data_IF_868208860105
#
_entry.id   IF_868208860105
#
_cell.length_a   1.000
_cell.length_b   1.000
_cell.length_c   1.000
_cell.angle_alpha   90.00
_cell.angle_beta   90.00
_cell.angle_gamma   90.00
#
_symmetry.space_group_name_H-M   'P 1'
#
loop_
_entity.id
_entity.type
_entity.pdbx_description
1 polymer ?
#
# COMPACT_ATOMS: atom_id res chain seq x y z
N UNK A 1 -10.84 -17.72 -4.25
CA UNK A 1 -11.35 -17.10 -5.85
C UNK A 1 -10.76 -18.20 -6.98
N UNK A 2 -11.62 -17.92 -7.96
CA UNK A 2 -11.63 -18.47 -9.29
C UNK A 2 -10.64 -17.82 -10.36
N UNK A 3 -10.14 -18.60 -10.92
CA UNK A 3 -9.59 -17.48 -12.30
C UNK A 3 -10.54 -17.30 -12.89
N UNK A 4 -10.03 -16.55 -13.85
CA UNK A 4 -10.96 -16.48 -15.37
C UNK A 4 -10.63 -17.24 -16.20
N UNK A 5 -11.76 -17.79 -16.92
CA UNK A 5 -11.48 -19.30 -17.95
C UNK A 5 -10.89 -18.77 -19.03
N UNK A 6 -9.92 -19.81 -19.50
CA UNK A 6 -8.83 -19.56 -21.06
C UNK A 6 -9.56 -21.46 -21.21
N UNK A 7 -10.13 -20.91 -22.41
CA UNK A 7 -10.91 -22.23 -23.00
C UNK A 7 -11.63 -22.89 -22.14
N UNK A 8 -11.08 -24.25 -22.17
CA UNK A 8 -11.97 -25.15 -20.83
C UNK A 8 -10.90 -25.47 -19.41
N UNK A 9 -10.34 -24.39 -19.36
CA UNK A 9 -9.19 -24.11 -18.10
C UNK A 9 -9.70 -23.29 -17.06
N UNK A 10 -10.21 -23.63 -15.90
CA UNK A 10 -9.98 -22.72 -14.93
C UNK A 10 -9.55 -23.02 -13.57
N UNK A 11 -8.93 -22.61 -12.96
CA UNK A 11 -8.42 -22.77 -11.88
C UNK A 11 -9.24 -22.26 -10.78
N UNK A 12 -9.68 -23.06 -9.35
CA UNK A 12 -10.83 -22.59 -8.33
C UNK A 12 -9.78 -22.91 -7.06
N UNK A 13 -10.74 -22.51 -6.32
CA UNK A 13 -10.22 -22.32 -4.88
C UNK A 13 -8.53 -21.97 -4.33
N UNK A 14 -8.47 -20.94 -5.39
CA UNK A 14 -7.07 -20.28 -5.34
C UNK A 14 -6.99 -18.93 -4.14
N UNK A 15 -6.00 -19.78 -2.88
CA UNK A 15 -5.68 -18.52 -1.97
C UNK A 15 -4.93 -17.48 -2.53
N UNK A 16 -5.79 -15.69 -2.18
CA UNK A 16 -5.41 -14.64 -3.12
C UNK A 16 -5.03 -13.93 -1.81
N UNK A 17 -4.34 -13.38 -1.83
CA UNK A 17 -4.25 -11.49 -1.30
C UNK A 17 -5.39 -10.84 -0.49
N UNK A 18 -5.96 -10.60 0.45
CA UNK A 18 -6.65 -9.61 0.61
C UNK A 18 -6.90 -8.63 0.27
N UNK A 19 -7.79 -8.02 -0.31
CA UNK A 19 -7.75 -6.83 -1.09
C UNK A 19 -7.23 -5.55 -0.35
N UNK A 20 -7.32 -5.12 1.03
CA UNK A 20 -7.03 -4.67 1.73
C UNK A 20 -5.32 -4.17 2.01
N UNK A 21 -4.86 -5.77 1.99
CA UNK A 21 -3.34 -6.18 2.28
C UNK A 21 -2.92 -5.50 0.68
N UNK A 22 -2.94 -6.16 -0.27
CA UNK A 22 -3.25 -5.75 -1.69
C UNK A 22 -2.85 -4.17 -1.77
N UNK A 23 -3.72 -3.49 -1.52
CA UNK A 23 -3.86 -2.06 -1.44
C UNK A 23 -2.80 -1.59 -0.86
N UNK A 24 -2.57 -1.41 0.93
CA UNK A 24 -1.39 -1.12 1.15
C UNK A 24 -0.05 -1.47 0.78
N UNK A 25 -0.02 -2.80 0.48
CA UNK A 25 1.24 -3.50 -0.30
C UNK A 25 1.54 -2.49 -1.71
N UNK A 26 0.09 -2.21 -2.53
CA UNK A 26 0.55 -1.04 -4.05
C UNK A 26 0.63 0.18 -3.33
N UNK A 27 0.21 0.36 -2.33
CA UNK A 27 0.61 1.97 -1.97
C UNK A 27 2.30 1.76 -1.41
N UNK A 28 2.91 0.97 -0.65
CA UNK A 28 4.02 1.22 0.19
C UNK A 28 5.36 1.17 -1.44
N UNK A 29 4.66 -0.31 -2.29
CA UNK A 29 5.46 -0.11 -3.37
C UNK A 29 5.38 1.71 -4.23
N UNK A 30 4.20 1.75 -3.98
CA UNK A 30 4.29 2.99 -5.20
C UNK A 30 5.52 4.55 -4.21
N UNK A 31 5.23 4.24 -2.85
CA UNK A 31 5.81 5.44 -2.35
C UNK A 31 7.01 5.18 -2.22
N UNK A 32 7.96 3.85 -2.51
CA UNK A 32 8.68 3.80 -2.15
C UNK A 32 9.73 3.79 -3.62
N UNK A 33 9.34 3.37 -4.66
CA UNK A 33 9.87 3.02 -5.69
C UNK A 33 9.26 4.49 -6.84
N UNK A 34 8.15 5.05 -6.79
CA UNK A 34 7.86 6.04 -7.43
C UNK A 34 7.53 5.23 -8.99
N UNK A 35 6.94 4.31 -9.33
CA UNK A 35 6.99 3.54 -10.49
C UNK A 35 5.37 4.45 -10.98
N UNK A 36 5.42 4.65 -12.69
CA UNK A 36 4.58 4.99 -13.39
C UNK A 36 3.16 3.32 -13.10
N UNK A 37 4.27 2.50 -13.20
CA UNK A 37 2.87 0.97 -13.10
C UNK A 37 2.17 1.04 -11.37
N UNK A 38 2.79 1.61 -10.45
CA UNK A 38 2.38 1.21 -9.18
C UNK A 38 1.35 2.48 -9.27
N UNK A 39 1.53 3.35 -9.45
CA UNK A 39 0.54 4.19 -9.67
C UNK A 39 -0.82 4.15 -10.66
N UNK A 40 -0.75 3.34 -11.51
CA UNK A 40 -1.33 2.79 -12.63
C UNK A 40 -2.62 1.96 -11.76
N UNK A 41 -1.21 0.71 -10.84
CA UNK A 41 -2.15 -0.35 -10.36
C UNK A 41 -2.63 0.03 -8.98
N UNK A 42 -2.30 1.32 -8.27
CA UNK A 42 -2.90 2.10 -7.26
C UNK A 42 -4.38 2.64 -7.43
N UNK A 43 -4.46 3.36 -8.44
CA UNK A 43 -5.72 3.89 -8.85
C UNK A 43 -6.45 2.90 -9.70
N UNK A 44 -6.25 2.12 -10.21
CA UNK A 44 -7.65 0.90 -10.52
C UNK A 44 -7.92 0.39 -9.34
N UNK A 45 -7.00 -0.24 -8.63
CA UNK A 45 -7.46 -0.96 -7.01
C UNK A 45 -8.60 -0.47 -6.49
N UNK A 46 -8.17 1.40 -6.00
CA UNK A 46 -9.45 2.14 -5.79
C UNK A 46 -10.67 2.25 -6.72
N UNK A 47 -10.63 2.27 -7.52
CA UNK A 47 -11.55 2.35 -9.02
C UNK A 47 -12.22 1.12 -8.38
N UNK A 48 -12.19 0.07 -8.67
CA UNK A 48 -12.42 -1.11 -8.08
C UNK A 48 -13.06 -1.80 -7.06
N UNK A 49 -13.24 -0.19 -6.10
CA UNK A 49 -13.68 -0.49 -4.90
C UNK A 49 -13.35 -1.86 -3.80
N UNK A 50 -14.69 -2.33 -2.85
CA UNK A 50 -14.62 -3.15 -2.10
C UNK A 50 -13.46 -3.38 -1.11
N UNK A 51 -12.96 -1.93 -0.88
CA UNK A 51 -12.01 -1.85 0.15
C UNK A 51 -12.83 -1.26 1.75
N UNK A 52 -13.07 -1.82 2.55
CA UNK A 52 -13.30 -1.50 3.90
C UNK A 52 -12.04 -0.63 4.60
N UNK A 53 -12.94 0.92 4.78
CA UNK A 53 -12.13 1.73 5.67
C UNK A 53 -11.10 1.40 6.25
N UNK A 54 -11.80 0.58 7.41
CA UNK A 54 -11.46 -0.01 8.64
C UNK A 54 -9.84 -0.95 8.95
N UNK A 55 -10.41 -1.88 7.81
CA UNK A 55 -9.45 -2.72 7.58
C UNK A 55 -8.47 -2.25 6.45
N UNK A 56 -8.48 -1.47 5.59
CA UNK A 56 -7.85 -0.54 4.89
C UNK A 56 -6.82 0.44 5.63
N UNK A 57 -7.16 0.93 6.45
CA UNK A 57 -6.48 2.13 7.30
C UNK A 57 -5.51 1.27 8.51
N UNK A 58 -6.04 0.02 9.01
CA UNK A 58 -4.98 -1.46 9.35
C UNK A 58 -3.66 -1.81 9.11
N UNK A 59 -4.26 -2.44 7.34
CA UNK A 59 -3.49 -2.77 6.80
C UNK A 59 -2.20 -1.60 6.29
N UNK A 60 -2.33 -0.39 6.05
CA UNK A 60 -1.71 0.91 5.21
C UNK A 60 -0.87 1.36 6.33
N UNK A 61 -0.90 1.27 7.72
CA UNK A 61 -0.31 1.54 8.80
C UNK A 61 0.87 -0.01 9.02
N UNK A 62 0.33 -0.73 9.36
CA UNK A 62 1.24 -2.29 9.41
C UNK A 62 2.10 -2.38 8.52
N UNK A 63 1.30 -1.92 6.47
CA UNK A 63 2.83 -1.94 5.45
C UNK A 63 3.51 -0.74 5.63
N UNK A 64 3.19 0.35 6.68
CA UNK A 64 3.90 1.25 6.19
C UNK A 64 4.68 0.98 7.91
N UNK A 65 4.62 0.52 9.09
CA UNK A 65 5.31 0.37 9.59
C UNK A 65 6.90 -0.55 9.47
N UNK A 66 6.29 -1.58 8.05
CA UNK A 66 7.65 -2.26 7.82
C UNK A 66 8.38 -1.52 6.57
N UNK A 67 7.21 -0.76 5.87
CA UNK A 67 8.43 0.10 4.76
C UNK A 67 9.85 0.75 4.87
N UNK A 68 10.87 0.84 4.04
CA UNK A 68 12.06 1.12 3.95
C UNK A 68 11.72 3.24 4.15
N UNK A 69 10.58 3.65 3.53
CA UNK A 69 10.59 5.07 4.20
C UNK A 69 9.46 4.99 5.10
N UNK A 70 10.16 6.05 5.79
CA UNK A 70 9.82 6.33 7.13
C UNK A 70 8.30 7.36 7.02
N UNK A 71 7.22 6.32 7.18
CA UNK A 71 5.95 7.33 6.66
C UNK A 71 4.94 8.55 7.82
N UNK A 72 5.52 8.65 8.62
CA UNK A 72 5.28 9.26 9.78
C UNK A 72 5.29 10.56 9.32
N UNK A 73 6.49 11.01 7.93
CA UNK A 73 6.63 11.90 7.06
C UNK A 73 6.00 11.79 5.93
N UNK A 74 4.88 11.13 5.38
CA UNK A 74 4.23 11.08 4.21
C UNK A 74 2.75 12.23 4.64
N UNK A 75 2.25 12.52 3.01
CA UNK A 75 2.09 13.36 2.67
C UNK A 75 1.02 12.93 1.13
N UNK A 76 0.05 13.40 0.87
CA UNK A 76 -0.71 13.15 -0.26
C UNK A 76 -0.11 13.78 -1.37
N UNK A 77 0.41 14.99 -1.13
CA UNK A 77 1.69 15.71 -1.86
C UNK A 77 2.79 14.66 -2.43
N UNK A 78 3.65 13.77 -1.68
CA UNK A 78 4.54 13.16 -2.18
C UNK A 78 4.36 11.86 -3.31
N UNK A 79 2.80 11.45 -4.14
CA UNK A 79 2.86 11.30 -4.83
C UNK A 79 3.11 12.14 -5.92
N UNK A 80 3.83 12.46 -6.79
CA UNK A 80 4.33 13.80 -7.27
C UNK A 80 5.12 13.12 -8.89
N UNK A 81 4.42 13.26 -9.92
CA UNK A 81 4.89 12.50 -10.80
C UNK A 81 4.99 13.54 -12.57
N UNK A 82 5.67 13.96 -13.30
CA UNK A 82 5.56 14.09 -14.09
C UNK A 82 4.47 13.49 -15.55
N UNK A 83 4.11 14.53 -15.40
CA UNK A 83 2.87 13.52 -16.52
C UNK A 83 3.23 12.90 -17.90
N UNK A 84 4.21 13.55 -18.49
CA UNK A 84 4.52 13.22 -19.89
C UNK A 84 5.73 12.10 -19.65
N UNK A 85 6.36 11.84 -18.57
CA UNK A 85 7.52 10.91 -18.34
C UNK A 85 6.42 9.59 -17.47
N UNK A 86 5.52 10.19 -17.03
CA UNK A 86 4.03 9.47 -16.53
C UNK A 86 3.60 8.10 -17.90
N UNK A 87 3.09 8.77 -19.20
CA UNK A 87 2.91 8.30 -20.04
C UNK A 87 3.56 7.50 -20.89
N UNK A 88 5.39 8.06 -21.10
CA UNK A 88 5.93 7.53 -21.48
C UNK A 88 6.59 6.40 -21.39
N UNK A 89 6.74 5.96 -19.81
CA UNK A 89 6.84 4.77 -19.10
C UNK A 89 5.45 3.89 -18.76
N UNK A 90 4.47 4.37 -19.30
CA UNK A 90 3.08 3.67 -19.03
C UNK A 90 2.07 2.94 -20.32
N UNK A 91 2.84 3.69 -21.34
CA UNK A 91 2.57 3.29 -22.44
C UNK A 91 2.58 2.29 -22.56
N UNK A 92 3.69 1.95 -22.95
CA UNK A 92 4.04 0.95 -23.35
C UNK A 92 3.73 -0.65 -22.64
N UNK A 93 3.28 -0.71 -21.56
CA UNK A 93 3.23 -1.52 -20.59
C UNK A 93 1.96 -1.96 -20.55
N UNK A 94 0.74 -0.95 -21.35
CA UNK A 94 -0.38 -1.18 -21.81
C UNK A 94 -0.97 -2.08 -22.80
N UNK A 95 -2.57 -2.53 -22.65
CA UNK A 95 -3.20 -3.73 -23.82
C UNK A 95 -3.93 -2.68 -24.17
N UNK A 96 -4.23 -3.24 -25.28
CA UNK A 96 -4.82 -1.79 -26.14
C UNK A 96 -6.06 -0.97 -25.12
N UNK A 97 -6.84 -1.94 -25.00
CA UNK A 97 -8.08 -0.81 -23.81
C UNK A 97 -7.43 0.12 -22.55
N UNK A 98 -6.22 -0.48 -22.47
CA UNK A 98 -5.51 0.65 -21.39
C UNK A 98 -4.96 2.05 -22.62
N UNK A 99 -4.76 1.95 -23.50
CA UNK A 99 -3.90 2.94 -24.55
C UNK A 99 -4.95 3.64 -25.02
N UNK A 100 -6.41 3.15 -25.18
CA UNK A 100 -7.67 3.88 -25.25
C UNK A 100 -8.46 5.08 -24.03
N UNK A 101 -7.69 4.20 -23.23
CA UNK A 101 -7.84 5.08 -21.90
C UNK A 101 -7.27 6.02 -21.70
N UNK A 102 -5.59 5.94 -21.86
CA UNK A 102 -4.58 6.91 -21.91
C UNK A 102 -4.50 7.89 -23.08
N UNK A 103 -4.97 7.51 -24.07
CA UNK A 103 -5.54 9.10 -24.85
C UNK A 103 -6.77 9.57 -24.43
N UNK A 104 -7.10 9.72 -23.61
CA UNK A 104 -8.20 10.64 -22.54
C UNK A 104 -6.93 11.84 -22.24
N UNK A 105 -6.97 13.13 -22.25
CA UNK A 105 -5.81 14.32 -22.19
C UNK A 105 -5.95 14.18 -20.73
N UNK A 106 -6.62 13.77 -19.39
CA UNK A 106 -6.62 13.89 -18.01
C UNK A 106 -6.37 12.55 -17.48
N UNK A 107 -5.87 11.65 -18.37
CA UNK A 107 -5.42 10.37 -17.57
C UNK A 107 -4.24 10.31 -16.74
N UNK A 108 -3.37 10.83 -17.06
CA UNK A 108 -2.33 10.25 -16.39
C UNK A 108 -2.33 11.55 -14.78
N UNK A 109 -3.00 12.70 -15.28
CA UNK A 109 -3.83 13.58 -13.73
C UNK A 109 -4.88 12.68 -12.74
N UNK A 110 -5.39 12.19 -13.94
CA UNK A 110 -6.52 11.38 -12.88
C UNK A 110 -6.10 10.13 -11.74
N UNK A 111 -4.93 9.66 -12.42
CA UNK A 111 -4.17 8.46 -11.23
C UNK A 111 -3.55 9.15 -10.50
N UNK A 112 -2.94 10.27 -10.74
CA UNK A 112 -2.53 11.06 -9.69
C UNK A 112 -3.26 11.48 -8.44
N UNK A 113 -4.35 12.03 -9.18
CA UNK A 113 -5.40 12.15 -8.07
C UNK A 113 -6.43 11.41 -7.36
N UNK A 114 -6.22 10.16 -8.14
CA UNK A 114 -6.81 9.00 -7.09
C UNK A 114 -5.97 8.38 -6.21
N UNK A 115 -4.67 8.73 -6.03
CA UNK A 115 -3.68 8.38 -5.11
C UNK A 115 -3.50 9.13 -4.44
N UNK A 116 -3.46 10.32 -4.69
CA UNK A 116 -3.60 11.64 -3.79
C UNK A 116 -4.72 11.74 -2.85
N UNK A 117 -6.19 11.70 -3.17
CA UNK A 117 -7.47 11.70 -2.57
C UNK A 117 -7.15 10.39 -1.69
N UNK A 118 -7.29 9.12 -1.99
CA UNK A 118 -6.88 7.85 -1.52
C UNK A 118 -5.89 7.92 0.05
N UNK A 119 -4.74 8.85 -0.45
CA UNK A 119 -3.60 8.96 0.74
C UNK A 119 -4.90 9.92 1.69
N UNK A 120 -5.06 11.09 1.40
CA UNK A 120 -5.94 11.80 2.20
C UNK A 120 -7.05 11.26 3.26
N UNK A 121 -7.51 9.93 2.66
CA UNK A 121 -8.76 9.59 3.47
C UNK A 121 -8.03 8.65 4.56
N UNK A 122 -6.54 8.69 4.42
CA UNK A 122 -5.72 7.86 5.66
C UNK A 122 -5.23 8.19 6.05
N UNK A 123 -5.00 9.48 5.78
CA UNK A 123 -4.13 10.94 6.61
C UNK A 123 -4.37 12.01 6.98
N UNK A 124 -4.35 12.68 8.39
CA UNK A 124 -3.42 12.33 9.32
C UNK A 124 -3.89 10.70 10.00
N UNK A 125 -2.20 10.54 10.66
CA UNK A 125 -2.65 9.59 11.37
C UNK A 125 -3.01 9.42 12.91
N UNK A 126 -4.13 8.55 13.67
CA UNK A 126 -4.70 8.89 14.92
C UNK A 126 -3.55 8.98 16.01
N UNK A 127 -3.35 9.66 16.93
CA UNK A 127 -2.09 9.31 18.02
C UNK A 127 -1.76 7.36 18.12
N UNK A 128 -2.86 6.69 18.35
CA UNK A 128 -2.56 5.52 18.87
C UNK A 128 -1.61 5.11 17.33
N UNK A 129 -2.34 5.36 16.25
CA UNK A 129 -1.52 4.98 14.88
C UNK A 129 -0.01 5.57 15.13
N UNK A 130 0.40 6.37 15.47
CA UNK A 130 1.65 6.94 15.17
C UNK A 130 2.37 6.96 16.20
N UNK A 131 1.74 6.22 17.34
CA UNK A 131 2.56 5.67 18.43
C UNK A 131 3.20 4.36 18.46
N UNK A 132 2.31 3.58 17.51
CA UNK A 132 2.81 2.28 17.17
C UNK A 132 3.74 2.93 16.29
N UNK A 133 3.83 3.61 15.56
CA UNK A 133 4.50 3.91 14.35
C UNK A 133 5.88 4.10 14.61
N UNK A 134 5.98 4.66 16.11
CA UNK A 134 7.10 5.25 16.95
C UNK A 134 7.53 4.19 17.91
N UNK A 135 7.00 3.28 18.01
CA UNK A 135 7.28 1.82 18.90
C UNK A 135 8.44 1.35 17.79
N UNK A 136 7.89 1.28 16.47
CA UNK A 136 8.36 -0.16 15.29
C UNK A 136 9.80 0.52 15.71
N UNK A 137 9.53 2.17 14.92
CA UNK A 137 10.36 2.39 14.06
C UNK A 137 11.57 3.35 15.05
N UNK A 138 11.51 3.44 16.06
CA UNK A 138 12.39 3.84 17.07
C UNK A 138 12.62 2.86 18.02
N UNK A 139 11.94 1.98 18.59
CA UNK A 139 12.29 1.30 19.80
C UNK A 139 12.77 -0.35 19.32
N UNK A 140 11.71 -0.99 18.15
CA UNK A 140 11.67 -2.01 17.58
C UNK A 140 10.50 -2.83 18.76
N UNK A 141 9.36 -1.86 18.93
CA UNK A 141 8.69 -3.09 19.77
C UNK A 141 7.13 -2.20 18.87
N UNK A 142 6.40 -4.19 18.64
CA UNK A 142 5.24 -4.26 18.35
C UNK A 142 4.37 -4.30 18.87
N UNK A 143 3.04 -3.14 18.30
CA UNK A 143 2.45 -3.14 20.03
C UNK A 143 0.77 -3.25 19.14
N UNK A 144 0.27 -3.78 18.51
CA UNK A 144 -0.88 -4.25 17.53
C UNK A 144 -2.03 -3.53 18.30
N UNK A 145 -2.24 -4.19 19.89
CA UNK A 145 -3.30 -3.46 20.86
C UNK A 145 -3.48 -1.62 20.82
N UNK A 146 -2.73 -0.95 20.47
CA UNK A 146 -2.36 0.53 19.86
C UNK A 146 -3.44 0.55 18.35
N UNK A 147 -3.49 -0.99 17.65
CA UNK A 147 -4.06 -0.28 16.51
C UNK A 147 -5.76 -1.34 16.59
N UNK A 148 -5.70 -1.98 17.22
CA UNK A 148 -7.11 -3.57 16.96
C UNK A 148 -7.21 -4.01 18.28
N UNK A 149 -8.40 -3.94 19.04
CA UNK A 149 -8.97 -4.94 19.96
C UNK A 149 -9.21 -6.01 19.47
N UNK A 150 -9.09 -6.22 18.44
CA UNK A 150 -9.12 -8.30 18.13
C UNK A 150 -7.53 -8.63 18.28
N UNK A 151 -8.02 -9.74 19.21
CA UNK A 151 -7.17 -10.03 19.74
C UNK A 151 -6.05 -11.81 18.69
N UNK A 152 -7.05 -12.21 17.91
CA UNK A 152 -5.97 -13.02 16.73
C UNK A 152 -5.51 -11.94 15.82
N UNK A 153 -6.11 -11.02 15.10
CA UNK A 153 -5.34 -9.77 14.46
C UNK A 153 -4.09 -9.38 15.23
N UNK A 154 -4.56 -8.71 16.40
CA UNK A 154 -2.84 -8.94 17.08
C UNK A 154 -1.91 -9.66 16.95
N UNK A 155 -2.20 -10.99 17.23
CA UNK A 155 -1.41 -12.00 17.48
C UNK A 155 -0.72 -12.11 15.40
N UNK A 156 -1.39 -12.19 14.66
CA UNK A 156 -0.79 -12.31 13.54
C UNK A 156 -0.16 -10.99 13.22
N UNK A 157 -0.55 -9.81 13.56
CA UNK A 157 0.15 -8.75 13.61
C UNK A 157 1.65 -8.51 13.85
N UNK A 158 2.44 -9.20 15.57
CA UNK A 158 3.27 -9.63 16.42
C UNK A 158 4.29 -10.79 15.68
N UNK A 159 3.68 -11.32 14.69
CA UNK A 159 4.32 -12.72 14.02
C UNK A 159 4.68 -12.44 12.45
N UNK A 160 4.23 -10.97 11.99
CA UNK A 160 4.39 -10.48 10.69
C UNK A 160 5.70 -10.78 10.62
N UNK A 161 6.27 -11.82 9.59
CA UNK A 161 7.51 -11.67 8.97
C UNK A 161 8.34 -10.32 8.99
N UNK A 162 7.83 -9.83 7.59
CA UNK A 162 8.73 -7.93 7.81
C UNK A 162 8.75 -7.12 8.64
N UNK A 163 7.64 -7.16 9.29
CA UNK A 163 7.51 -6.25 10.92
C UNK A 163 8.38 -7.09 11.91
N UNK A 164 8.62 -7.94 12.04
CA UNK A 164 9.65 -8.51 12.97
C UNK A 164 10.88 -8.33 12.24
N UNK A 165 11.15 -8.40 11.31
CA UNK A 165 12.44 -7.79 10.56
C UNK A 165 13.03 -6.53 10.92
N UNK A 166 11.55 -5.57 10.52
CA UNK A 166 11.85 -4.38 10.77
C UNK A 166 12.33 -4.14 12.51
N UNK A 167 11.30 -4.88 13.49
CA UNK A 167 11.53 -4.42 14.73
C UNK A 167 13.02 -5.15 15.09
N UNK A 168 13.70 -6.09 14.70
CA UNK A 168 14.79 -7.08 14.99
C UNK A 168 15.93 -6.00 14.45
N UNK A 169 16.04 -4.96 13.11
CA UNK A 169 17.17 -4.25 12.92
C UNK A 169 17.17 -3.04 13.55
N UNK A 170 15.86 -2.23 14.09
CA UNK A 170 15.62 -1.25 15.11
C UNK A 170 16.48 -1.39 16.01
N UNK A 171 16.26 -2.64 16.74
CA UNK A 171 17.27 -2.99 18.38
C UNK A 171 18.75 -3.50 17.89
N UNK A 172 18.82 -3.77 17.00
CA UNK A 172 20.54 -4.40 16.32
C UNK A 172 20.97 -2.71 16.14
N UNK A 173 20.56 -1.90 15.66
CA UNK A 173 21.06 -0.45 15.42
C UNK A 173 21.54 0.09 16.79
N UNK A 174 20.34 0.29 17.21
CA UNK A 174 20.46 1.00 18.53
C UNK A 174 21.68 0.22 19.58
N UNK A 175 21.67 -1.09 19.68
CA UNK A 175 22.71 -1.55 20.59
C UNK A 175 24.13 -0.81 20.13
N UNK A 176 24.22 -0.50 19.29
CA UNK A 176 25.45 -0.19 18.12
C UNK A 176 25.81 1.49 18.16
N UNK A 177 25.20 2.37 19.09
CA UNK A 177 24.83 3.69 19.53
C UNK A 177 25.35 3.87 20.61
#
# INVERSE_FOLDING_TARGET
MDSRPVGIWQAVGIQVVDVHELAAGKLSALMSRRQARDLFDCSNLFRLGGLDRERLRLSFIVYGAMSRRDWRTLAPNDVDFDIADLEQRLIPTLRAAGIERLQQDRFGKGLIEDCRNFLAGLLPFTDAEREFLNRVLDKGEIAPELLTADEDLQDRIRRHPLLEWKALNVREFRKNQ
#
